data_IF_186261209903
#
_entry.id   IF_186261209903
#
_cell.length_a   1.000
_cell.length_b   1.000
_cell.length_c   1.000
_cell.angle_alpha   90.00
_cell.angle_beta   90.00
_cell.angle_gamma   90.00
#
_symmetry.space_group_name_H-M   'P 1'
#
loop_
_entity.id
_entity.type
_entity.pdbx_description
1 polymer ?
#
# COMPACT_ATOMS: atom_id res chain seq x y z
N UNK A 1 50.45 -17.26 -23.00
CA UNK A 1 49.06 -17.89 -22.59
C UNK A 1 49.05 -16.92 -21.15
N UNK A 2 49.51 -15.90 -20.61
CA UNK A 2 48.40 -15.51 -19.86
C UNK A 2 47.51 -14.45 -19.81
N UNK A 3 47.27 -13.87 -20.86
CA UNK A 3 46.48 -12.69 -21.09
C UNK A 3 45.44 -12.99 -21.51
N UNK A 4 45.11 -13.95 -21.41
CA UNK A 4 43.69 -14.25 -22.25
C UNK A 4 42.82 -14.62 -20.65
N UNK A 5 43.47 -15.33 -19.69
CA UNK A 5 42.66 -15.63 -18.57
C UNK A 5 42.36 -14.30 -17.54
N UNK A 6 43.39 -12.98 -18.01
CA UNK A 6 43.19 -12.13 -16.98
C UNK A 6 41.74 -10.84 -17.68
N UNK A 7 41.28 -11.37 -18.92
CA UNK A 7 40.27 -11.05 -19.57
C UNK A 7 39.15 -11.88 -18.85
N UNK A 8 39.08 -12.91 -18.98
CA UNK A 8 38.22 -13.52 -18.80
C UNK A 8 37.57 -13.24 -16.82
N UNK A 9 38.26 -13.22 -16.52
CA UNK A 9 38.37 -12.59 -15.05
C UNK A 9 37.66 -11.54 -14.75
N UNK A 10 38.32 -10.43 -15.65
CA UNK A 10 37.91 -8.90 -15.78
C UNK A 10 36.17 -9.21 -16.68
N UNK A 11 35.96 -9.11 -17.23
CA UNK A 11 34.93 -9.93 -17.84
C UNK A 11 33.75 -10.56 -17.06
N UNK A 12 33.95 -11.34 -15.97
CA UNK A 12 33.34 -12.23 -14.85
C UNK A 12 32.93 -11.05 -13.68
N UNK A 13 34.65 -10.06 -13.69
CA UNK A 13 33.49 -9.50 -12.13
C UNK A 13 32.85 -8.00 -12.98
N UNK A 14 32.94 -7.74 -14.44
CA UNK A 14 31.85 -7.26 -15.17
C UNK A 14 30.43 -7.45 -14.81
N UNK A 15 30.44 -8.61 -14.83
CA UNK A 15 29.25 -9.42 -15.18
C UNK A 15 28.53 -9.85 -13.65
N UNK A 16 29.30 -9.87 -12.84
CA UNK A 16 29.02 -9.92 -11.46
C UNK A 16 28.67 -8.70 -10.40
N UNK A 17 29.70 -7.51 -10.53
CA UNK A 17 29.42 -6.20 -10.59
C UNK A 17 27.99 -5.51 -11.30
N UNK A 18 27.43 -6.20 -12.33
CA UNK A 18 26.75 -6.06 -13.08
C UNK A 18 25.22 -6.36 -12.51
N UNK A 19 25.35 -7.41 -11.45
CA UNK A 19 24.12 -8.08 -10.65
C UNK A 19 24.65 -7.62 -9.85
N UNK A 20 25.00 -6.48 -9.10
CA UNK A 20 24.96 -5.98 -7.73
C UNK A 20 24.14 -4.43 -7.78
N UNK A 21 23.40 -4.16 -8.80
CA UNK A 21 22.86 -3.33 -8.44
C UNK A 21 21.77 -3.63 -7.83
N UNK A 22 21.16 -3.57 -6.57
CA UNK A 22 19.89 -3.99 -5.82
C UNK A 22 19.22 -2.50 -6.19
N UNK A 23 18.47 -2.89 -7.14
CA UNK A 23 17.20 -2.19 -7.73
C UNK A 23 15.90 -1.98 -7.01
N UNK A 24 16.62 -1.41 -5.05
CA UNK A 24 14.96 -0.54 -4.50
C UNK A 24 14.32 0.42 -5.61
N UNK A 25 13.08 -0.01 -6.01
CA UNK A 25 12.58 0.42 -7.25
C UNK A 25 11.61 0.34 -6.39
N UNK A 26 10.75 1.41 -6.14
CA UNK A 26 9.32 1.86 -5.57
C UNK A 26 8.44 2.69 -6.59
N UNK A 27 7.92 2.58 -7.78
CA UNK A 27 7.41 3.51 -8.74
C UNK A 27 6.08 3.92 -7.93
N UNK A 28 5.79 4.81 -7.62
CA UNK A 28 4.50 5.67 -7.69
C UNK A 28 3.87 6.06 -8.44
N UNK A 29 2.47 5.55 -8.42
CA UNK A 29 1.05 6.40 -9.22
C UNK A 29 0.39 6.89 -7.82
N UNK A 30 0.06 8.30 -8.33
CA UNK A 30 -0.72 9.12 -7.45
C UNK A 30 -1.83 9.65 -8.86
N UNK A 31 -2.97 8.99 -8.42
CA UNK A 31 -3.98 9.64 -9.71
C UNK A 31 -4.95 10.19 -8.63
N UNK A 32 -5.71 11.48 -9.25
CA UNK A 32 -6.95 12.37 -9.10
C UNK A 32 -7.69 11.76 -10.36
N UNK A 33 -9.43 11.05 -9.97
CA UNK A 33 -10.13 10.98 -11.26
C UNK A 33 -11.40 11.51 -11.12
N UNK A 34 -11.79 12.53 -11.69
CA UNK A 34 -13.51 13.10 -11.18
C UNK A 34 -14.21 11.93 -12.45
N UNK A 35 -15.20 11.78 -11.79
CA UNK A 35 -16.16 10.69 -12.92
C UNK A 35 -17.27 11.42 -11.92
N UNK A 36 -17.94 12.25 -12.26
CA UNK A 36 -19.32 12.38 -11.97
C UNK A 36 -20.36 11.26 -12.36
N UNK A 37 -20.94 10.96 -13.51
CA UNK A 37 -21.95 10.18 -14.30
C UNK A 37 -21.34 8.90 -14.38
N UNK A 38 -20.35 8.30 -13.59
CA UNK A 38 -20.32 7.21 -14.04
C UNK A 38 -19.23 6.64 -12.70
N UNK A 39 -19.72 7.24 -11.64
CA UNK A 39 -18.81 7.27 -9.94
C UNK A 39 -19.00 5.77 -9.95
N UNK A 40 -19.91 5.57 -9.94
CA UNK A 40 -20.19 3.86 -9.10
C UNK A 40 -19.78 2.85 -10.48
N UNK A 41 -19.76 3.13 -11.24
CA UNK A 41 -19.23 2.40 -12.62
C UNK A 41 -17.07 1.98 -12.17
N UNK A 42 -16.70 3.68 -11.62
CA UNK A 42 -15.50 3.88 -12.09
C UNK A 42 -14.99 3.04 -10.18
N UNK A 43 -15.81 3.08 -9.56
CA UNK A 43 -15.61 2.74 -8.32
C UNK A 43 -15.60 1.07 -7.89
N UNK A 44 -16.91 0.35 -8.37
CA UNK A 44 -16.80 -0.82 -8.73
C UNK A 44 -15.60 -1.71 -9.86
N UNK A 45 -15.08 -0.88 -10.68
CA UNK A 45 -13.93 -1.30 -11.26
C UNK A 45 -12.75 -1.28 -10.34
N UNK A 46 -12.25 -0.32 -9.42
CA UNK A 46 -11.49 -0.03 -8.87
C UNK A 46 -11.61 -1.27 -7.97
N UNK A 47 -12.61 -1.95 -6.73
CA UNK A 47 -12.79 -3.05 -6.13
C UNK A 47 -12.55 -3.86 -7.30
N UNK A 48 -13.13 -4.31 -7.87
CA UNK A 48 -12.77 -5.42 -8.98
C UNK A 48 -10.92 -5.51 -9.40
N UNK A 49 -10.14 -4.39 -9.61
CA UNK A 49 -9.33 -4.45 -10.23
C UNK A 49 -8.81 -4.84 -9.15
N UNK A 50 -8.44 -4.58 -7.81
CA UNK A 50 -8.03 -4.64 -6.32
C UNK A 50 -8.12 -6.60 -6.12
N UNK A 51 -9.26 -7.29 -6.37
CA UNK A 51 -9.47 -8.74 -6.39
C UNK A 51 -8.64 -9.55 -7.33
N UNK A 52 -8.52 -9.04 -8.76
CA UNK A 52 -8.21 -9.46 -9.91
C UNK A 52 -6.98 -9.26 -9.88
N UNK A 53 -5.76 -8.56 -9.22
CA UNK A 53 -4.61 -7.84 -9.23
C UNK A 53 -3.68 -9.10 -8.21
N UNK A 54 -2.31 -9.66 -8.23
CA UNK A 54 -1.66 -9.50 -7.27
C UNK A 54 -1.39 -8.50 -6.63
N UNK A 55 -2.22 -8.34 -5.33
CA UNK A 55 -1.66 -6.71 -4.92
C UNK A 55 -1.98 -6.76 -3.18
N UNK A 56 -1.64 -6.10 -2.76
CA UNK A 56 -1.66 -6.03 -0.98
C UNK A 56 -2.36 -4.47 -0.97
N UNK A 57 -3.60 -4.49 -0.45
CA UNK A 57 -4.41 -3.41 0.20
C UNK A 57 -4.01 -2.52 1.66
N UNK A 58 -3.24 -1.41 0.90
CA UNK A 58 -3.02 -0.61 2.10
C UNK A 58 -3.89 0.44 2.46
N UNK A 59 -4.93 0.95 2.08
CA UNK A 59 -6.07 1.68 2.34
C UNK A 59 -7.34 1.59 1.69
N UNK A 60 -7.84 1.60 2.08
CA UNK A 60 -9.38 1.71 1.53
C UNK A 60 -10.23 2.79 1.89
N UNK A 61 -10.94 3.71 1.85
CA UNK A 61 -11.80 4.62 2.56
C UNK A 61 -12.99 5.42 1.27
N UNK A 62 -14.36 5.33 1.92
CA UNK A 62 -15.70 5.87 1.19
C UNK A 62 -16.15 7.07 1.92
N UNK A 63 -16.43 8.46 1.19
CA UNK A 63 -16.72 9.50 1.99
C UNK A 63 -18.30 9.47 1.23
N UNK A 64 -19.56 10.14 1.53
CA UNK A 64 -20.94 9.94 1.60
C UNK A 64 -21.09 11.10 1.67
N UNK A 65 -21.95 11.90 0.65
CA UNK A 65 -22.86 12.82 0.84
C UNK A 65 -24.52 12.16 0.67
N UNK A 66 -25.01 12.23 2.15
CA UNK A 66 -26.16 11.53 2.24
C UNK A 66 -26.05 10.44 1.97
N UNK A 67 -27.05 9.11 0.38
CA UNK A 67 -27.03 8.45 0.43
C UNK A 67 -25.79 7.76 -0.68
N UNK A 68 -25.30 9.07 -1.13
CA UNK A 68 -24.31 8.78 -2.35
C UNK A 68 -22.75 8.78 -2.06
N UNK A 69 -22.09 8.02 -2.51
CA UNK A 69 -20.79 8.45 -2.02
C UNK A 69 -19.62 9.65 -2.93
N UNK A 70 -19.46 10.72 -2.83
CA UNK A 70 -19.24 11.67 -3.52
C UNK A 70 -17.64 11.32 -3.48
N UNK A 71 -16.81 10.45 -2.71
CA UNK A 71 -15.13 10.20 -3.08
C UNK A 71 -15.00 8.63 -2.52
N UNK A 72 -13.97 8.25 -3.51
CA UNK A 72 -13.62 7.01 -3.00
C UNK A 72 -11.80 6.43 -3.09
N UNK A 73 -10.96 6.51 -2.13
CA UNK A 73 -9.65 5.95 -2.53
C UNK A 73 -9.34 5.10 -1.88
N UNK A 74 -8.54 4.91 -2.72
CA UNK A 74 -8.22 3.20 -2.53
C UNK A 74 -6.39 3.64 -2.68
N UNK A 75 -5.52 2.64 -1.26
CA UNK A 75 -4.26 2.10 -1.86
C UNK A 75 -3.90 1.33 -1.73
N UNK A 76 -3.14 0.54 -2.37
CA UNK A 76 -2.20 -0.69 -2.56
C UNK A 76 -0.92 -0.73 -3.37
N UNK A 77 -0.33 -1.87 -3.03
CA UNK A 77 1.49 -2.38 -3.64
C UNK A 77 1.26 -3.32 -4.05
N UNK A 78 1.64 -3.10 -5.61
CA UNK A 78 1.35 -4.57 -6.58
C UNK A 78 3.07 -4.56 -7.32
N UNK A 79 2.60 -5.48 -7.52
CA UNK A 79 4.21 -5.94 -8.93
C UNK A 79 3.69 -4.91 -10.10
N UNK A 80 5.20 -5.41 -11.11
CA UNK A 80 5.56 -4.31 -12.14
C UNK A 80 4.13 -4.62 -13.30
N UNK A 81 4.14 -6.10 -13.56
CA UNK A 81 2.66 -6.36 -14.18
C UNK A 81 1.20 -5.21 -14.09
N UNK A 82 1.35 -5.54 -12.20
CA UNK A 82 -0.34 -4.67 -11.76
C UNK A 82 -0.07 -3.20 -11.56
N UNK A 83 1.05 -2.65 -11.33
CA UNK A 83 0.99 -1.19 -11.99
C UNK A 83 0.84 -1.11 -13.65
N UNK A 84 1.80 -2.17 -14.00
CA UNK A 84 1.24 -1.28 -15.88
C UNK A 84 0.06 -1.69 -16.41
N UNK A 85 -0.71 -2.87 -15.75
CA UNK A 85 -2.43 -2.75 -15.98
C UNK A 85 -2.94 -1.60 -15.28
N UNK A 86 -2.85 -0.82 -14.11
CA UNK A 86 -3.13 -0.21 -13.42
C UNK A 86 -3.13 1.57 -14.33
N UNK A 87 -1.96 1.49 -14.50
CA UNK A 87 -1.83 2.78 -15.19
C UNK A 87 -2.20 2.62 -16.76
N UNK A 88 -2.86 1.76 -17.49
CA UNK A 88 -3.34 1.54 -18.92
C UNK A 88 -4.91 1.95 -18.30
N UNK A 89 -5.49 1.05 -17.23
CA UNK A 89 -7.30 1.62 -17.43
C UNK A 89 -7.31 2.47 -16.75
N UNK A 90 -6.47 3.72 -16.00
CA UNK A 90 -6.93 5.11 -15.12
C UNK A 90 -7.47 5.85 -16.63
N UNK A 91 -7.58 6.15 -17.91
CA UNK A 91 -8.22 6.28 -18.95
C UNK A 91 -9.89 5.89 -18.99
N UNK A 92 -9.99 4.83 -18.27
CA UNK A 92 -11.37 4.11 -18.62
C UNK A 92 -12.04 4.43 -17.38
N UNK A 93 -11.92 5.20 -16.24
CA UNK A 93 -12.18 4.95 -14.98
C UNK A 93 -12.89 6.92 -14.94
N UNK A 94 -12.48 7.70 -15.64
CA UNK A 94 -12.88 9.22 -15.58
C UNK A 94 -12.25 10.42 -16.19
N UNK A 95 -12.15 11.38 -16.02
CA UNK A 95 -11.36 12.52 -15.75
C UNK A 95 -10.40 12.47 -15.03
N UNK A 96 -9.21 12.29 -15.59
CA UNK A 96 -7.61 12.35 -14.93
C UNK A 96 -7.80 14.08 -14.30
N UNK A 97 -8.12 14.02 -13.28
CA UNK A 97 -7.72 15.67 -12.89
C UNK A 97 -6.57 15.80 -12.69
N UNK A 98 -5.72 15.02 -11.79
CA UNK A 98 -4.24 14.92 -11.46
C UNK A 98 -3.92 13.56 -11.38
N UNK A 99 -2.43 13.35 -12.25
CA UNK A 99 -1.72 11.89 -12.22
C UNK A 99 -0.27 12.40 -12.27
N UNK A 100 0.57 11.76 -11.32
CA UNK A 100 1.64 11.66 -11.11
C UNK A 100 2.33 10.18 -10.88
N UNK A 101 3.37 10.58 -11.92
CA UNK A 101 3.73 8.68 -11.74
C UNK A 101 5.40 8.94 -12.08
N UNK A 102 6.42 8.05 -11.20
CA UNK A 102 7.72 8.83 -10.92
C UNK A 102 8.27 7.11 -10.05
N UNK A 103 9.69 6.81 -10.34
CA UNK A 103 10.34 6.51 -9.69
C UNK A 103 10.43 7.04 -8.05
N UNK A 104 10.18 6.40 -6.82
CA UNK A 104 10.18 6.73 -5.89
C UNK A 104 11.25 5.92 -5.13
N UNK A 105 12.05 6.18 -4.12
CA UNK A 105 12.90 5.13 -3.44
C UNK A 105 11.80 4.89 -2.58
N UNK A 106 11.51 3.72 -2.25
CA UNK A 106 10.97 2.99 -0.82
C UNK A 106 11.29 3.86 0.16
N UNK A 107 10.62 4.71 0.94
CA UNK A 107 11.35 5.48 2.02
C UNK A 107 11.28 4.78 2.97
N UNK A 108 12.30 4.34 3.86
CA UNK A 108 12.19 3.56 4.89
C UNK A 108 11.10 3.87 6.02
N UNK A 109 10.98 5.42 6.01
CA UNK A 109 9.68 6.43 6.32
C UNK A 109 8.57 5.26 6.13
N UNK A 110 8.03 4.97 5.30
CA UNK A 110 6.66 4.36 4.95
C UNK A 110 6.98 3.21 6.28
N UNK A 111 7.83 2.38 6.22
CA UNK A 111 7.94 1.65 7.16
C UNK A 111 8.11 1.92 8.68
N UNK A 112 8.59 3.00 8.93
CA UNK A 112 8.87 3.79 9.98
C UNK A 112 7.82 4.48 10.98
N UNK A 113 6.49 4.78 9.59
CA UNK A 113 5.24 4.99 10.18
C UNK A 113 4.51 4.17 10.50
N UNK A 114 4.47 3.02 9.18
CA UNK A 114 3.63 2.03 9.97
C UNK A 114 4.35 1.08 11.49
N UNK A 115 5.57 0.95 11.41
CA UNK A 115 6.27 0.40 13.24
C UNK A 115 5.54 1.89 14.24
N UNK A 116 5.39 2.94 14.02
CA UNK A 116 4.67 4.19 14.68
C UNK A 116 3.54 3.84 15.19
N UNK A 117 2.80 3.80 13.97
CA UNK A 117 1.48 3.32 14.34
C UNK A 117 1.25 2.20 15.00
N UNK A 118 1.91 1.33 14.68
CA UNK A 118 1.79 -0.04 15.44
C UNK A 118 2.34 -0.24 16.94
N UNK A 119 3.20 0.85 17.40
CA UNK A 119 4.23 1.33 18.51
C UNK A 119 2.76 2.58 19.40
N UNK A 120 2.36 3.20 18.45
CA UNK A 120 1.00 3.91 19.26
C UNK A 120 -0.53 2.99 19.86
N UNK A 121 -0.70 1.82 19.22
CA UNK A 121 -1.88 1.71 19.33
C UNK A 121 -1.26 0.43 20.16
N UNK A 122 -0.41 0.00 20.70
CA UNK A 122 0.04 -0.97 21.59
C UNK A 122 0.02 -0.72 22.55
N UNK A 123 0.55 1.23 22.42
CA UNK A 123 0.77 1.26 24.07
C UNK A 123 -0.79 2.13 24.51
N UNK A 124 -1.61 2.61 23.67
CA UNK A 124 -2.95 2.41 23.62
C UNK A 124 -3.73 1.46 24.26
N UNK A 125 -3.17 0.18 23.82
CA UNK A 125 -4.17 -1.01 24.26
C UNK A 125 -3.47 -1.37 26.30
N UNK A 126 -2.22 -1.12 26.04
CA UNK A 126 -1.61 -1.20 27.79
C UNK A 126 -2.12 -0.27 28.44
N UNK A 127 -2.88 0.82 27.92
CA UNK A 127 -3.64 1.74 28.72
C UNK A 127 -4.91 1.24 28.97
N UNK A 128 -5.56 1.23 27.53
CA UNK A 128 -6.94 0.72 27.97
C UNK A 128 -6.96 -0.81 29.11
N UNK A 129 -6.35 -1.85 28.60
CA UNK A 129 -5.59 -3.14 29.17
C UNK A 129 -5.63 -2.60 30.97
N UNK A 130 -5.35 -1.99 31.29
CA UNK A 130 -4.65 -1.32 32.56
C UNK A 130 -5.98 -0.54 33.53
N UNK A 131 -6.80 -0.30 32.27
CA UNK A 131 -8.05 0.39 32.84
C UNK A 131 -9.14 0.18 33.25
N UNK A 132 -8.70 -1.52 33.00
CA UNK A 132 -10.27 -2.83 32.86
C UNK A 132 -9.94 -2.87 34.43
N UNK A 133 -11.23 -2.27 35.46
CA UNK A 133 -11.36 -2.77 36.54
C UNK A 133 -12.91 -2.60 36.56
N UNK A 134 -13.89 -3.58 37.12
CA UNK A 134 -15.11 -4.04 36.64
C UNK A 134 -15.82 -3.07 37.27
N UNK A 135 -17.43 -3.47 36.30
CA UNK A 135 -18.91 -3.19 36.11
C UNK A 135 -19.41 -1.35 35.66
N UNK A 136 -19.05 -1.58 34.76
CA UNK A 136 -19.71 0.08 34.11
C UNK A 136 -20.07 -0.41 32.55
N UNK A 137 -21.07 -0.23 32.10
CA UNK A 137 -21.05 -0.53 30.08
C UNK A 137 -20.07 0.50 29.68
N UNK A 138 -19.30 0.86 29.73
CA UNK A 138 -18.22 2.10 29.48
C UNK A 138 -17.53 0.74 29.25
N UNK A 139 -17.23 -0.13 30.30
CA UNK A 139 -16.32 -1.37 30.18
C UNK A 139 -16.49 -2.36 28.86
N UNK A 140 -18.14 -2.34 28.19
CA UNK A 140 -17.85 -3.09 27.23
C UNK A 140 -17.76 -2.53 25.93
N UNK A 141 -18.00 -0.90 25.96
CA UNK A 141 -16.97 -0.71 25.01
C UNK A 141 -15.56 -0.50 24.96
N UNK A 142 -14.81 -0.35 25.93
CA UNK A 142 -13.48 -0.93 26.22
C UNK A 142 -13.17 -1.83 25.70
N UNK A 143 -14.13 -2.73 26.07
CA UNK A 143 -13.72 -4.49 25.62
C UNK A 143 -13.52 -4.31 23.97
N UNK A 144 -14.66 -3.68 23.22
CA UNK A 144 -14.62 -3.51 21.84
C UNK A 144 -13.71 -3.09 20.92
N UNK A 145 -13.32 -1.96 22.06
CA UNK A 145 -12.42 -0.92 20.89
C UNK A 145 -10.73 -1.94 21.14
N UNK A 146 -10.83 -2.20 22.53
CA UNK A 146 -9.60 -3.23 22.77
C UNK A 146 -9.31 -4.36 21.91
N UNK A 147 -10.88 -4.98 21.00
CA UNK A 147 -10.48 -6.21 20.08
C UNK A 147 -10.65 -5.00 19.16
N UNK A 148 -11.24 -4.25 19.00
CA UNK A 148 -10.77 -3.47 16.93
C UNK A 148 -9.44 -2.83 17.17
N UNK A 149 -8.67 -2.79 17.81
CA UNK A 149 -7.09 -2.88 17.63
C UNK A 149 -6.15 -3.82 17.97
N UNK A 150 -6.72 -4.58 18.84
CA UNK A 150 -5.92 -5.90 18.58
C UNK A 150 -6.05 -6.29 17.02
N UNK A 151 -7.01 -6.16 16.57
CA UNK A 151 -7.23 -6.85 15.02
C UNK A 151 -6.42 -6.08 14.20
N UNK A 152 -6.32 -4.29 14.28
CA UNK A 152 -5.94 -3.58 13.67
C UNK A 152 -4.53 -3.94 13.84
N UNK A 153 -4.33 -4.29 14.64
CA UNK A 153 -2.56 -4.18 15.25
C UNK A 153 -2.37 -5.56 14.44
N UNK A 154 -2.98 -6.63 14.58
CA UNK A 154 -2.59 -8.07 13.57
C UNK A 154 -2.70 -7.63 11.95
N UNK A 155 -4.16 -7.21 11.70
CA UNK A 155 -3.39 -6.54 10.05
C UNK A 155 -1.95 -5.60 10.07
N UNK A 156 -2.00 -4.98 10.92
CA UNK A 156 -0.67 -3.59 10.11
C UNK A 156 0.60 -4.92 10.18
N UNK A 157 0.50 -5.91 11.55
CA UNK A 157 1.89 -6.83 11.45
C UNK A 157 1.98 -7.43 10.26
N UNK A 158 0.74 -8.44 9.75
CA UNK A 158 0.90 -8.86 8.67
C UNK A 158 0.79 -8.14 7.45
N UNK A 159 0.95 -6.86 7.18
CA UNK A 159 1.40 -6.10 5.74
C UNK A 159 3.24 -6.09 6.13
N UNK A 160 3.54 -5.33 7.23
CA UNK A 160 4.48 -5.23 7.49
C UNK A 160 5.45 -6.60 7.21
N UNK A 161 4.96 -7.29 7.74
CA UNK A 161 5.83 -8.79 7.41
C UNK A 161 5.70 -8.91 6.07
N UNK A 162 4.50 -8.93 5.52
CA UNK A 162 4.41 -9.03 3.35
C UNK A 162 5.33 -7.66 3.17
N UNK A 163 5.00 -6.63 3.45
CA UNK A 163 6.23 -5.50 2.77
C UNK A 163 7.90 -5.95 3.63
N UNK A 164 8.59 -6.86 4.00
CA UNK A 164 9.47 -7.16 4.48
C UNK A 164 10.29 -8.26 3.57
N UNK A 165 9.18 -9.11 3.28
CA UNK A 165 9.21 -10.17 3.08
C UNK A 165 8.85 -11.14 1.35
N UNK A 166 7.94 -10.09 0.90
CA UNK A 166 7.56 -10.32 -0.50
C UNK A 166 8.23 -8.64 -1.15
N UNK A 167 9.50 -9.31 -1.89
CA UNK A 167 10.23 -8.50 -2.57
C UNK A 167 9.70 -8.27 -4.10
N UNK A 168 8.22 -8.92 -4.42
CA UNK A 168 7.57 -8.46 -5.71
C UNK A 168 6.38 -7.41 -5.70
N UNK A 169 6.20 -6.94 -4.31
CA UNK A 169 5.39 -5.57 -4.20
C UNK A 169 5.92 -4.11 -4.13
N UNK A 170 6.74 -4.39 -5.00
CA UNK A 170 7.54 -2.58 -5.24
C UNK A 170 6.56 -1.63 -5.43
N UNK A 171 5.54 -1.73 -6.41
CA UNK A 171 4.70 -0.68 -7.03
C UNK A 171 3.46 -0.03 -5.70
N UNK A 172 3.68 1.50 -5.68
CA UNK A 172 2.49 1.72 -4.53
C UNK A 172 1.65 2.66 -5.77
N UNK A 173 0.39 2.31 -5.23
CA UNK A 173 -0.57 3.23 -6.25
C UNK A 173 -1.47 3.35 -5.09
N UNK A 174 -1.86 4.99 -5.21
CA UNK A 174 -2.72 5.70 -4.74
C UNK A 174 -3.56 6.48 -5.75
N UNK A 175 -5.34 6.07 -5.89
CA UNK A 175 -6.10 6.66 -6.36
C UNK A 175 -7.20 7.03 -5.68
N UNK A 176 -7.52 8.43 -6.19
CA UNK A 176 -8.30 9.74 -5.60
C UNK A 176 -9.74 9.81 -6.35
N UNK A 177 -10.73 9.20 -6.18
CA UNK A 177 -12.31 8.61 -7.16
C UNK A 177 -12.84 10.06 -6.49
N UNK A 178 -13.42 10.82 -7.00
CA UNK A 178 -14.17 11.74 -7.05
C UNK A 178 -15.46 12.22 -7.61
N UNK A 179 -16.71 12.59 -7.20
CA UNK A 179 -17.64 12.44 -8.21
C UNK A 179 -17.57 14.26 -8.33
#
# INVERSE_FOLDING_TARGET
>A
MKTKAFFAIVLCLGLLASKAQNHNYNRILEVSIVSTDRFEESRLTLVRLTDSLHCMLMSMSEIKDGSKPMEFDIEFLTDDAGYSLVDSRLAQLGHIAFKTAGLKNMNPEDSTLLKKAITRDSTLLSILENNLTEKNPEFNNLLNRIDDLRKTIAENEQKLSLMQHTPQYRNRIIIHLRS
#
